data_IF_369922709512
#
_entry.id   IF_369922709512
#
_cell.length_a   1.000
_cell.length_b   1.000
_cell.length_c   1.000
_cell.angle_alpha   90.00
_cell.angle_beta   90.00
_cell.angle_gamma   90.00
#
_symmetry.space_group_name_H-M   'P 1'
#
loop_
_entity.id
_entity.type
_entity.pdbx_description
1 polymer ?
#
# COMPACT_ATOMS: atom_id res chain seq x y z
N UNK A 1 -21.71 24.71 -23.77
CA UNK A 1 -20.86 23.78 -23.32
C UNK A 1 -19.57 23.52 -22.78
N UNK A 2 -18.68 24.84 -23.24
CA UNK A 2 -17.31 24.72 -22.12
C UNK A 2 -18.11 25.09 -20.68
N UNK A 3 -18.64 25.73 -20.03
CA UNK A 3 -19.41 25.70 -18.66
C UNK A 3 -19.71 24.59 -18.20
N UNK A 4 -20.03 23.29 -18.66
CA UNK A 4 -20.65 22.19 -18.59
C UNK A 4 -19.54 21.28 -18.55
N UNK A 5 -17.90 21.55 -18.93
CA UNK A 5 -17.36 20.73 -18.86
C UNK A 5 -16.23 21.43 -17.69
N UNK A 6 -16.46 22.80 -17.47
CA UNK A 6 -15.59 23.15 -16.74
C UNK A 6 -16.24 22.47 -15.12
N UNK A 7 -17.46 22.97 -15.10
CA UNK A 7 -18.52 22.40 -14.05
C UNK A 7 -17.94 20.47 -13.82
N UNK A 8 -18.13 19.78 -14.99
CA UNK A 8 -17.88 18.34 -14.15
C UNK A 8 -16.23 18.01 -14.76
N UNK A 9 -15.25 18.56 -14.45
CA UNK A 9 -14.04 18.35 -14.44
C UNK A 9 -13.57 19.20 -12.66
N UNK A 10 -14.39 20.04 -12.37
CA UNK A 10 -14.02 20.13 -10.74
C UNK A 10 -15.12 19.67 -9.78
N UNK A 11 -16.02 18.97 -10.18
CA UNK A 11 -16.89 18.02 -9.26
C UNK A 11 -16.13 16.74 -9.36
N UNK A 12 -15.42 15.91 -10.49
CA UNK A 12 -14.66 14.75 -10.52
C UNK A 12 -13.39 15.31 -9.43
N UNK A 13 -12.74 16.27 -9.88
CA UNK A 13 -11.50 16.81 -8.99
C UNK A 13 -12.34 16.83 -7.55
N UNK A 14 -13.25 17.30 -7.31
CA UNK A 14 -13.81 17.44 -5.55
C UNK A 14 -14.32 15.76 -5.31
N UNK A 15 -14.65 14.67 -6.38
CA UNK A 15 -14.63 13.59 -5.35
C UNK A 15 -13.83 12.72 -5.26
N UNK A 16 -12.58 12.67 -6.29
CA UNK A 16 -11.55 12.40 -6.07
C UNK A 16 -10.86 12.49 -4.29
N UNK A 17 -10.78 14.26 -4.18
CA UNK A 17 -10.22 14.66 -3.05
C UNK A 17 -11.32 14.13 -1.93
N UNK A 18 -12.04 13.66 -1.78
CA UNK A 18 -12.85 13.48 -0.74
C UNK A 18 -13.15 11.95 -0.64
N UNK A 19 -12.45 11.04 -1.68
CA UNK A 19 -12.06 9.44 -1.23
C UNK A 19 -11.28 8.94 -0.03
N UNK A 20 -11.90 9.14 1.16
CA UNK A 20 -11.16 8.19 2.36
C UNK A 20 -11.16 6.82 1.64
N UNK A 21 -9.77 6.50 1.37
CA UNK A 21 -9.58 5.00 0.66
C UNK A 21 -9.04 4.32 2.00
N UNK A 22 -9.88 3.12 2.59
CA UNK A 22 -9.06 2.57 3.52
C UNK A 22 -7.55 1.78 2.78
N UNK A 23 -6.83 1.51 3.49
CA UNK A 23 -5.78 0.88 3.00
C UNK A 23 -5.83 -0.68 2.37
N UNK A 24 -5.30 -1.29 1.66
CA UNK A 24 -5.42 -2.50 1.70
C UNK A 24 -3.97 -2.90 1.52
N UNK A 25 -4.29 -4.53 2.22
CA UNK A 25 -2.88 -4.98 2.20
C UNK A 25 -2.84 -6.10 2.33
N UNK A 26 -1.15 -6.82 1.50
CA UNK A 26 -1.98 -8.28 1.65
C UNK A 26 -1.72 -9.30 3.44
N UNK A 27 -2.93 -10.00 3.29
CA UNK A 27 -3.22 -10.66 4.37
C UNK A 27 -3.01 -12.22 4.01
N UNK A 28 -2.41 -12.58 4.46
CA UNK A 28 -1.68 -14.43 3.79
C UNK A 28 -0.81 -14.72 5.35
N UNK A 29 -1.06 -15.77 6.05
CA UNK A 29 0.39 -17.02 6.62
C UNK A 29 0.30 -18.31 5.91
N UNK A 30 1.65 -18.83 6.76
CA UNK A 30 2.12 -19.81 6.36
C UNK A 30 0.92 -21.15 6.85
N UNK A 31 0.46 -22.27 6.24
CA UNK A 31 1.09 -22.88 5.20
C UNK A 31 0.86 -22.37 3.85
N UNK A 32 0.46 -21.57 3.68
CA UNK A 32 -0.16 -21.23 2.24
C UNK A 32 1.35 -20.89 1.46
N UNK A 33 1.59 -21.07 0.53
CA UNK A 33 2.76 -21.29 -0.35
C UNK A 33 3.18 -19.96 -0.95
N UNK A 34 2.16 -19.58 -1.54
CA UNK A 34 1.63 -18.01 -1.65
C UNK A 34 2.49 -17.40 -1.12
N UNK A 35 2.38 -17.06 0.30
CA UNK A 35 2.42 -15.69 1.35
C UNK A 35 4.05 -15.87 1.43
N UNK A 36 4.77 -16.93 0.81
CA UNK A 36 6.20 -17.01 0.97
C UNK A 36 6.64 -15.75 -0.04
N UNK A 37 8.33 -15.48 0.20
CA UNK A 37 9.26 -14.87 -0.12
C UNK A 37 10.18 -15.64 -1.48
N UNK A 38 9.93 -15.62 -2.93
CA UNK A 38 9.13 -13.89 -3.47
C UNK A 38 7.44 -14.57 -4.22
N UNK A 39 7.45 -13.21 -3.42
CA UNK A 39 5.85 -13.08 -3.03
C UNK A 39 5.29 -12.68 -4.26
N UNK A 40 4.47 -13.96 -4.60
CA UNK A 40 3.42 -13.36 -6.01
C UNK A 40 2.42 -12.60 -5.47
N UNK A 41 2.44 -11.38 -6.15
CA UNK A 41 1.56 -10.15 -5.85
C UNK A 41 -0.29 -10.77 -6.40
N UNK A 42 -0.69 -11.98 -5.99
CA UNK A 42 -1.88 -12.41 -5.87
C UNK A 42 -2.56 -11.49 -5.40
N UNK A 43 -3.98 -11.12 -6.20
CA UNK A 43 -4.94 -10.31 -5.78
C UNK A 43 -6.06 -10.80 -4.77
N UNK A 44 -5.75 -12.60 -4.07
CA UNK A 44 -6.69 -12.52 -3.68
C UNK A 44 -6.56 -12.90 -2.16
N UNK A 45 -5.04 -12.36 -2.25
CA UNK A 45 -4.19 -12.08 -0.46
C UNK A 45 -4.45 -10.39 -0.60
N UNK A 46 -4.79 -9.55 -1.69
CA UNK A 46 -4.79 -8.37 -1.34
C UNK A 46 -6.47 -7.83 -0.51
N UNK A 47 -6.47 -7.81 0.60
CA UNK A 47 -7.48 -6.95 1.60
C UNK A 47 -7.44 -5.71 1.57
N UNK A 48 -8.74 -5.49 1.53
CA UNK A 48 -9.07 -4.11 2.30
C UNK A 48 -9.46 -4.22 3.97
N UNK A 49 -8.20 -3.51 4.31
CA UNK A 49 -8.59 -3.20 6.05
C UNK A 49 -9.14 -3.49 7.21
N UNK A 50 -10.59 -2.77 6.34
CA UNK A 50 -12.04 -2.30 6.72
C UNK A 50 -12.59 -3.80 7.10
N UNK A 51 -12.48 -4.93 5.79
CA UNK A 51 -12.96 -6.31 5.84
C UNK A 51 -12.24 -6.86 6.71
N UNK A 52 -11.30 -6.83 7.15
CA UNK A 52 -10.57 -7.68 7.81
C UNK A 52 -10.80 -7.55 9.71
N UNK A 53 -11.28 -6.49 9.86
CA UNK A 53 -11.81 -6.13 11.21
C UNK A 53 -10.96 -4.90 11.55
N UNK A 54 -10.15 -4.21 10.60
CA UNK A 54 -8.71 -3.36 11.00
C UNK A 54 -9.53 -1.83 10.00
N UNK A 55 -10.33 -1.76 10.19
CA UNK A 55 -10.71 -0.76 9.71
C UNK A 55 -10.10 0.73 9.42
N UNK A 56 -9.51 1.20 10.81
CA UNK A 56 -8.39 2.34 11.40
C UNK A 56 -7.37 1.83 10.64
N UNK A 57 -6.69 0.86 10.54
CA UNK A 57 -5.37 0.74 9.76
C UNK A 57 -5.01 0.99 8.82
N UNK A 58 -3.51 2.09 9.33
CA UNK A 58 -3.03 3.16 8.76
C UNK A 58 -1.81 2.63 7.64
N UNK A 59 -1.59 1.19 8.08
CA UNK A 59 -0.23 0.49 7.21
C UNK A 59 -0.01 -0.81 6.93
N UNK A 60 0.93 -1.91 6.30
CA UNK A 60 0.68 -2.70 6.16
C UNK A 60 1.92 -3.08 7.22
N UNK A 61 1.94 -4.42 7.20
CA UNK A 61 3.03 -5.23 8.08
C UNK A 61 3.28 -6.51 7.63
N UNK A 62 4.42 -6.96 7.47
CA UNK A 62 5.12 -8.10 7.14
C UNK A 62 6.17 -9.03 8.09
N UNK A 63 5.82 -10.24 9.07
CA UNK A 63 6.43 -10.85 9.84
C UNK A 63 7.34 -11.86 8.80
N UNK A 64 8.00 -12.10 9.19
CA UNK A 64 9.60 -13.24 9.02
C UNK A 64 10.14 -13.83 10.10
N UNK A 65 9.49 -14.83 10.05
CA UNK A 65 10.73 -15.60 11.47
C UNK A 65 11.71 -16.95 10.67
N UNK A 66 12.87 -17.41 11.22
CA UNK A 66 13.80 -17.73 11.23
C UNK A 66 13.91 -19.05 12.52
N UNK A 67 13.83 -19.90 12.30
CA UNK A 67 13.69 -21.31 13.73
C UNK A 67 15.29 -21.78 13.29
N UNK A 68 15.91 -22.45 14.60
CA UNK A 68 17.35 -22.88 14.55
C UNK A 68 17.65 -23.83 13.40
N UNK A 69 16.59 -24.41 12.75
CA UNK A 69 16.78 -25.41 11.31
C UNK A 69 17.17 -24.53 10.27
N UNK A 70 16.89 -22.87 9.88
CA UNK A 70 16.80 -22.38 9.02
C UNK A 70 15.51 -22.05 8.43
N UNK A 71 14.52 -22.96 8.87
CA UNK A 71 12.99 -23.19 8.06
C UNK A 71 12.79 -21.01 8.75
N UNK A 72 11.64 -20.82 7.29
CA UNK A 72 11.44 -19.69 7.50
C UNK A 72 10.01 -19.54 6.92
N UNK A 73 9.14 -18.57 7.85
CA UNK A 73 8.00 -18.67 7.99
C UNK A 73 7.39 -16.85 7.89
N UNK A 74 6.44 -16.55 7.13
CA UNK A 74 5.82 -15.26 6.74
C UNK A 74 4.12 -15.09 7.37
N UNK A 75 4.13 -14.37 7.66
CA UNK A 75 2.82 -13.77 7.72
C UNK A 75 2.87 -12.29 7.69
N UNK A 76 1.81 -12.05 6.52
CA UNK A 76 1.15 -10.23 6.07
C UNK A 76 -0.02 -9.88 6.67
N UNK A 77 -0.41 -9.06 6.97
CA UNK A 77 -1.63 -8.15 7.08
C UNK A 77 -1.14 -6.38 7.49
N UNK A 78 -2.70 -6.03 7.53
CA UNK A 78 -2.64 -4.74 8.37
C UNK A 78 -2.00 -4.75 9.54
N UNK A 79 -1.65 -3.07 9.75
CA UNK A 79 -1.66 -2.99 11.25
C UNK A 79 -1.75 -1.60 11.65
N UNK A 80 -2.18 -0.89 12.66
CA UNK A 80 -2.75 0.27 12.90
C UNK A 80 -1.06 0.99 13.64
N UNK A 81 -0.41 0.45 14.11
CA UNK A 81 1.17 1.07 15.03
C UNK A 81 2.39 0.36 14.28
N UNK A 82 3.30 1.25 14.31
CA UNK A 82 4.53 0.49 14.08
C UNK A 82 5.29 1.60 13.87
N UNK A 83 6.68 0.97 13.58
CA UNK A 83 8.04 2.03 12.69
C UNK A 83 8.10 1.63 11.74
N UNK A 84 7.01 2.29 10.73
CA UNK A 84 7.75 2.64 9.28
C UNK A 84 9.34 3.01 8.69
N UNK A 85 10.13 2.25 8.40
CA UNK A 85 11.43 2.72 8.23
C UNK A 85 11.57 3.43 7.08
N UNK A 86 12.74 4.40 6.75
CA UNK A 86 12.68 4.96 5.53
C UNK A 86 12.99 5.11 4.47
N UNK A 87 13.36 3.58 4.44
CA UNK A 87 12.75 2.79 3.31
C UNK A 87 11.78 1.79 3.10
N UNK A 88 10.51 2.48 3.94
CA UNK A 88 9.15 2.08 3.53
C UNK A 88 9.29 0.45 3.86
N UNK A 89 9.67 -0.25 4.80
CA UNK A 89 9.34 -2.02 4.99
C UNK A 89 10.36 -2.57 4.55
N UNK A 90 11.41 -2.06 4.03
CA UNK A 90 12.56 -2.66 2.85
C UNK A 90 14.03 -2.66 3.96
N UNK A 91 13.88 -2.06 5.41
CA UNK A 91 14.48 -2.36 5.98
C UNK A 91 13.39 -2.38 7.59
N UNK A 92 13.85 -3.75 8.07
CA UNK A 92 12.41 -4.33 9.29
C UNK A 92 13.62 -4.30 10.39
N UNK A 93 12.90 -3.97 11.14
CA UNK A 93 13.71 -4.25 12.96
C UNK A 93 13.80 -6.13 13.24
N UNK A 94 15.00 -6.68 13.22
CA UNK A 94 15.48 -7.82 13.77
C UNK A 94 15.28 -7.64 15.40
N UNK A 95 14.64 -8.99 15.82
CA UNK A 95 14.52 -9.36 17.17
C UNK A 95 14.98 -11.15 16.87
N UNK A 96 16.14 -10.92 17.64
CA UNK A 96 16.63 -12.63 18.53
C UNK A 96 15.39 -13.03 19.54
N UNK A 97 15.23 -14.30 19.69
CA UNK A 97 14.80 -14.98 20.49
C UNK A 97 15.48 -16.16 20.90
N UNK A 98 15.41 -17.12 21.83
CA UNK A 98 15.67 -17.91 22.46
C UNK A 98 15.78 -19.31 21.31
N UNK A 99 16.07 -20.13 21.43
CA UNK A 99 16.53 -21.60 20.43
C UNK A 99 16.77 -20.83 18.85
N UNK A 100 17.75 -20.11 18.82
CA UNK A 100 18.25 -19.59 17.36
C UNK A 100 17.00 -18.98 16.81
N UNK A 101 15.85 -18.29 17.02
CA UNK A 101 14.95 -17.72 16.54
C UNK A 101 15.12 -16.39 16.22
N UNK A 102 14.99 -16.01 14.87
CA UNK A 102 15.07 -14.29 14.38
C UNK A 102 13.78 -14.20 13.83
N UNK A 103 13.81 -12.75 14.14
CA UNK A 103 12.56 -12.25 13.35
C UNK A 103 12.51 -10.95 13.25
N UNK A 104 11.94 -10.80 11.66
CA UNK A 104 12.15 -9.47 10.61
C UNK A 104 10.47 -8.77 10.81
N UNK A 105 10.41 -7.78 11.63
CA UNK A 105 9.24 -6.97 11.90
C UNK A 105 9.66 -5.54 10.72
N UNK A 106 8.40 -5.89 9.32
CA UNK A 106 8.70 -5.31 8.67
C UNK A 106 7.38 -3.92 8.13
N UNK A 107 7.38 -2.75 8.27
CA UNK A 107 6.27 -1.97 8.27
C UNK A 107 6.00 -0.88 7.01
N UNK A 108 4.94 -0.70 6.52
CA UNK A 108 4.94 0.35 5.31
C UNK A 108 3.13 1.07 5.27
N UNK A 109 3.69 1.97 4.85
CA UNK A 109 2.38 2.98 5.03
C UNK A 109 1.91 3.91 3.36
N UNK A 110 3.24 3.14 2.16
CA UNK A 110 3.46 4.19 1.59
C UNK A 110 2.34 3.94 -0.15
N UNK A 111 1.18 2.75 -0.11
CA UNK A 111 0.36 2.20 -1.15
C UNK A 111 -0.12 0.99 -0.42
N UNK A 112 -1.30 0.96 -1.18
CA UNK A 112 -1.73 -0.11 -0.72
C UNK A 112 -0.90 -1.72 -1.75
N UNK A 113 -0.83 -2.80 -0.21
CA UNK A 113 -0.32 -3.82 -0.91
C UNK A 113 1.52 -3.62 -0.63
N UNK A 114 1.56 -2.42 -0.41
CA UNK A 114 3.10 -2.27 0.42
C UNK A 114 4.26 -3.33 0.86
N UNK A 115 3.51 -4.50 1.85
CA UNK A 115 4.18 -5.12 2.52
C UNK A 115 3.98 -6.43 1.47
N UNK A 116 3.78 -6.57 0.18
CA UNK A 116 4.23 -7.60 -1.02
C UNK A 116 5.42 -7.76 -1.06
N UNK A 117 5.49 -7.83 -2.54
CA UNK A 117 7.06 -8.43 -3.01
C UNK A 117 7.73 -6.79 -3.56
N UNK A 118 8.63 -6.20 -3.64
CA UNK A 118 9.44 -5.04 -4.31
C UNK A 118 9.19 -5.36 -5.61
N UNK A 119 7.68 -4.70 -5.89
CA UNK A 119 7.23 -3.64 -7.42
C UNK A 119 7.22 -2.55 -7.04
N UNK A 120 7.74 -1.91 -8.41
CA UNK A 120 8.51 -0.21 -9.06
C UNK A 120 6.98 0.80 -8.25
N UNK A 121 7.62 1.90 -7.99
CA UNK A 121 7.47 3.18 -8.17
C UNK A 121 5.91 2.83 -9.40
N UNK A 122 4.60 3.46 -9.19
CA UNK A 122 3.69 3.85 -10.68
C UNK A 122 4.14 5.40 -10.48
N UNK A 123 4.00 5.96 -11.75
CA UNK A 123 4.50 7.04 -11.83
C UNK A 123 2.91 7.96 -12.26
N UNK A 124 2.72 8.98 -11.51
CA UNK A 124 2.17 10.35 -10.95
C UNK A 124 1.91 11.29 -12.24
N UNK A 125 2.02 10.85 -13.43
CA UNK A 125 1.90 11.12 -15.00
C UNK A 125 0.76 12.05 -14.64
N UNK A 126 -0.59 11.19 -14.37
CA UNK A 126 -1.86 11.08 -14.13
C UNK A 126 -2.63 12.82 -14.03
N UNK A 127 -1.96 13.33 -12.64
CA UNK A 127 -2.67 14.61 -12.17
C UNK A 127 -1.79 15.75 -12.67
N UNK A 128 -0.78 15.45 -13.70
CA UNK A 128 0.03 16.59 -13.66
C UNK A 128 -0.58 16.54 -15.33
N UNK A 129 -1.12 15.58 -16.06
CA UNK A 129 -1.67 16.16 -17.21
C UNK A 129 -3.20 16.80 -16.58
N UNK A 130 -3.83 16.16 -15.87
CA UNK A 130 -5.31 16.70 -15.28
C UNK A 130 -5.17 18.03 -15.03
N UNK A 131 -3.95 18.92 -14.58
CA UNK A 131 -3.63 20.49 -13.84
C UNK A 131 -3.69 20.66 -15.36
N UNK A 132 -2.69 20.34 -16.53
CA UNK A 132 -2.43 20.94 -17.71
C UNK A 132 -3.61 21.35 -18.75
N UNK A 133 -4.37 20.38 -18.66
CA UNK A 133 -6.00 20.50 -19.20
C UNK A 133 -7.05 21.76 -18.37
N UNK A 134 -7.05 21.93 -17.20
CA UNK A 134 -7.91 22.67 -16.52
C UNK A 134 -7.04 24.14 -16.94
N UNK A 135 -5.80 24.14 -16.68
CA UNK A 135 -5.13 25.36 -17.04
C UNK A 135 -4.75 25.86 -18.76
N UNK A 136 -5.35 24.85 -20.00
CA UNK A 136 -5.58 25.47 -21.12
C UNK A 136 -7.01 26.07 -21.56
N UNK A 137 -7.90 24.92 -20.85
CA UNK A 137 -9.28 25.54 -20.80
C UNK A 137 -9.64 27.01 -20.24
N UNK A 138 -8.70 27.17 -18.54
CA UNK A 138 -8.61 28.78 -18.41
C UNK A 138 -8.19 29.57 -19.18
N UNK A 139 -7.60 29.19 -20.04
CA UNK A 139 -6.87 30.01 -20.49
C UNK A 139 -7.70 30.58 -21.97
N UNK A 140 -8.28 29.78 -22.21
CA UNK A 140 -9.01 29.25 -23.31
C UNK A 140 -10.20 30.22 -23.31
N UNK A 141 -10.81 30.92 -22.27
CA UNK A 141 -12.19 31.14 -21.65
C UNK A 141 -11.10 32.32 -21.06
N UNK A 142 -10.33 33.03 -21.17
CA UNK A 142 -10.15 34.40 -20.99
C UNK A 142 -9.27 35.05 -22.05
N UNK A 143 -9.99 34.31 -23.50
CA UNK A 143 -9.63 35.32 -24.62
C UNK A 143 -11.29 35.37 -25.25
#
# INVERSE_FOLDING_TARGET
MKYLIFYCSFVILAFYALSVVSIKCYVCKEPDRKCRDPFQNDTMFLKDCSQVGMGNATMCRKYMWEIGDGTRYYMRGCALRGRVSRKQGRDCIERVGTWKTKMWYCQCDNKDGCNGSMNKQMSNWIILFGISLLLFQWKSNAQ
#
